data_IF_073266415496
#
_entry.id   IF_073266415496
#
_cell.length_a   1.000
_cell.length_b   1.000
_cell.length_c   1.000
_cell.angle_alpha   90.00
_cell.angle_beta   90.00
_cell.angle_gamma   90.00
#
_symmetry.space_group_name_H-M   'P 1'
#
loop_
_entity.id
_entity.type
_entity.pdbx_description
1 polymer ?
#
# COMPACT_ATOMS: atom_id res chain seq x y z
N UNK A 1 -14.77 -21.00 12.74
CA UNK A 1 -15.01 -19.54 12.53
C UNK A 1 -13.78 -18.48 12.54
N UNK A 2 -13.45 -17.91 11.50
CA UNK A 2 -12.37 -16.73 11.56
C UNK A 2 -12.47 -15.70 12.14
N UNK A 3 -11.89 -14.75 12.66
CA UNK A 3 -12.01 -13.46 13.17
C UNK A 3 -10.78 -12.37 12.44
N UNK A 4 -11.08 -11.61 11.80
CA UNK A 4 -10.14 -10.23 11.09
C UNK A 4 -9.93 -9.32 12.09
N UNK A 5 -8.63 -9.50 12.13
CA UNK A 5 -8.39 -8.03 13.27
C UNK A 5 -7.17 -6.60 12.85
N UNK A 6 -7.55 -7.28 11.51
CA UNK A 6 -7.38 -5.76 10.82
C UNK A 6 -7.00 -5.86 9.23
N UNK A 7 -6.80 -4.89 8.30
CA UNK A 7 -6.28 -4.62 6.93
C UNK A 7 -4.90 -3.94 7.26
N UNK A 8 -4.30 -3.98 5.84
CA UNK A 8 -3.55 -3.58 5.00
C UNK A 8 -3.57 -2.73 3.79
N UNK A 9 -3.61 -1.56 4.03
CA UNK A 9 -3.30 -1.11 2.16
C UNK A 9 -1.78 -1.23 2.03
N UNK A 10 -1.45 -1.95 0.87
CA UNK A 10 0.18 -1.87 0.79
C UNK A 10 0.34 -0.82 -0.96
N UNK A 11 0.43 -0.16 -0.86
CA UNK A 11 0.47 0.88 -2.43
C UNK A 11 1.80 0.31 -3.28
N UNK A 12 1.72 -0.03 -4.46
CA UNK A 12 2.93 -0.56 -4.96
C UNK A 12 3.94 0.47 -5.28
N UNK A 13 4.90 -0.17 -5.77
CA UNK A 13 5.76 0.30 -6.07
C UNK A 13 6.35 1.10 -7.45
N UNK A 14 6.90 2.41 -7.43
CA UNK A 14 6.46 3.19 -8.56
C UNK A 14 7.72 2.71 -9.67
N UNK A 15 8.60 1.68 -9.55
CA UNK A 15 9.84 0.67 -10.67
C UNK A 15 8.20 -0.33 -11.14
N UNK A 16 7.13 -0.55 -10.67
CA UNK A 16 6.12 -1.27 -11.49
C UNK A 16 5.66 -1.11 -12.75
N UNK A 17 5.67 0.31 -12.85
CA UNK A 17 6.25 0.85 -14.53
C UNK A 17 5.04 1.01 -15.36
N UNK A 18 3.80 0.81 -14.77
CA UNK A 18 2.68 1.18 -14.78
C UNK A 18 2.12 2.72 -15.88
N UNK A 19 1.71 2.64 -17.02
CA UNK A 19 1.68 4.04 -17.53
C UNK A 19 0.60 4.86 -16.52
N UNK A 20 0.75 6.00 -16.06
CA UNK A 20 -0.29 6.57 -15.66
C UNK A 20 -0.01 6.78 -14.37
N UNK A 21 0.48 5.80 -13.62
CA UNK A 21 0.91 5.39 -12.22
C UNK A 21 1.06 7.07 -11.61
N UNK A 22 0.29 7.58 -10.75
CA UNK A 22 0.90 8.44 -9.90
C UNK A 22 1.99 8.23 -8.49
N UNK A 23 3.29 9.03 -8.68
CA UNK A 23 3.68 8.87 -7.37
C UNK A 23 3.66 8.21 -6.55
N UNK A 24 4.50 7.14 -5.73
CA UNK A 24 4.38 6.24 -4.52
C UNK A 24 3.77 7.47 -3.56
N UNK A 25 4.38 8.61 -3.08
CA UNK A 25 4.43 9.18 -2.10
C UNK A 25 2.58 9.71 -2.50
N UNK A 26 2.76 10.46 -3.71
CA UNK A 26 0.63 10.81 -3.74
C UNK A 26 0.19 9.40 -3.05
N UNK A 27 0.18 8.41 -3.65
CA UNK A 27 -0.64 7.56 -3.24
C UNK A 27 -0.74 7.19 -2.10
N UNK A 28 0.38 7.12 -1.40
CA UNK A 28 0.61 6.63 0.12
C UNK A 28 -0.54 7.69 0.77
N UNK A 29 0.08 9.32 0.70
CA UNK A 29 -0.94 10.48 0.68
C UNK A 29 -2.14 10.39 1.03
N UNK A 30 -2.72 10.12 -0.13
CA UNK A 30 -4.23 9.76 -0.82
C UNK A 30 -5.19 8.55 0.06
N UNK A 31 -4.37 7.31 -0.03
CA UNK A 31 -4.76 6.29 0.76
C UNK A 31 -5.05 6.46 2.55
N UNK A 32 -3.77 7.53 3.23
CA UNK A 32 -4.04 7.47 4.60
C UNK A 32 -5.16 8.28 4.66
N UNK A 33 -5.49 9.67 4.03
CA UNK A 33 -6.31 10.41 4.07
C UNK A 33 -7.37 9.71 3.98
N UNK A 34 -7.80 8.90 2.95
CA UNK A 34 -9.49 8.11 2.54
C UNK A 34 -9.23 7.17 4.17
N UNK A 35 -8.24 6.79 4.83
CA UNK A 35 -8.35 5.63 5.75
C UNK A 35 -8.45 6.45 7.42
N UNK A 36 -8.29 8.32 7.03
CA UNK A 36 -8.55 8.74 8.53
C UNK A 36 -9.73 8.30 9.83
N UNK A 37 -11.14 7.71 9.16
CA UNK A 37 -12.14 7.37 10.01
C UNK A 37 -12.13 6.06 10.45
N UNK A 38 -10.73 5.22 9.46
CA UNK A 38 -11.40 3.70 9.86
C UNK A 38 -9.76 3.04 10.78
N UNK A 39 -10.43 2.55 12.02
CA UNK A 39 -10.31 2.44 13.17
C UNK A 39 -9.68 1.07 12.62
N UNK A 40 -9.49 0.11 12.07
CA UNK A 40 -9.09 -1.37 11.64
C UNK A 40 -8.21 -1.60 10.38
N UNK A 41 -8.52 -0.40 9.54
CA UNK A 41 -7.03 -0.70 8.42
C UNK A 41 -6.49 0.24 8.14
N UNK A 42 -5.04 0.56 7.92
CA UNK A 42 -4.04 0.93 7.75
C UNK A 42 -3.14 0.87 6.65
N UNK A 43 -2.57 1.78 6.36
CA UNK A 43 -1.31 2.12 4.85
C UNK A 43 0.02 1.80 5.75
N UNK A 44 0.32 0.64 4.25
CA UNK A 44 2.10 0.32 4.96
C UNK A 44 2.97 0.86 3.92
N UNK A 45 3.41 1.55 3.76
CA UNK A 45 4.12 1.76 2.83
C UNK A 45 5.45 1.13 2.49
N UNK A 46 6.07 -0.17 3.00
CA UNK A 46 7.12 -0.77 2.84
C UNK A 46 7.38 -1.41 1.57
N UNK A 47 6.22 -1.74 0.46
CA UNK A 47 6.62 -2.17 -0.74
C UNK A 47 6.75 -0.66 -2.06
N UNK A 48 6.02 0.29 -1.33
CA UNK A 48 6.67 1.52 -2.24
C UNK A 48 7.99 1.62 -1.57
N UNK A 49 8.63 1.75 -0.62
CA UNK A 49 9.16 2.17 -0.07
C UNK A 49 10.80 1.40 -0.68
N UNK A 50 10.81 0.17 -1.44
CA UNK A 50 11.50 -0.60 -1.65
C UNK A 50 12.38 -0.28 -3.15
N UNK A 51 13.56 -0.68 -3.04
CA UNK A 51 14.60 0.31 -4.00
C UNK A 51 14.06 -0.29 -5.82
N UNK A 52 13.03 -1.77 -5.93
CA UNK A 52 12.27 -2.54 -6.79
C UNK A 52 10.99 -2.72 -6.88
N UNK A 53 10.39 -3.00 -7.79
CA UNK A 53 8.96 -3.51 -7.22
C UNK A 53 9.35 -5.02 -6.89
N UNK A 54 8.42 -5.28 -6.08
CA UNK A 54 8.66 -6.85 -5.42
C UNK A 54 7.38 -7.64 -5.72
N UNK A 55 7.54 -8.58 -5.98
CA UNK A 55 6.33 -9.70 -6.26
C UNK A 55 4.92 -9.71 -4.80
N UNK A 56 4.28 -10.16 -4.98
CA UNK A 56 2.99 -9.87 -4.14
C UNK A 56 3.38 -11.01 -2.86
N UNK A 57 3.99 -11.80 -3.20
CA UNK A 57 4.34 -13.00 -2.48
C UNK A 57 5.93 -12.92 -1.34
N UNK A 58 6.88 -11.97 -1.94
CA UNK A 58 7.25 -11.48 -1.17
C UNK A 58 6.98 -10.13 -0.21
N UNK A 59 5.73 -9.61 -0.43
CA UNK A 59 5.08 -8.82 0.30
C UNK A 59 4.27 -9.05 1.34
N UNK A 60 3.76 -10.48 1.03
CA UNK A 60 3.27 -11.57 2.45
C UNK A 60 3.94 -11.60 3.17
#
# INVERSE_FOLDING_TARGET
KYRVIGGIISPVNDKYGKQGLAAAEHRIAMARLALETSEWVRVDPWESEQKQWCETIAVL
#
